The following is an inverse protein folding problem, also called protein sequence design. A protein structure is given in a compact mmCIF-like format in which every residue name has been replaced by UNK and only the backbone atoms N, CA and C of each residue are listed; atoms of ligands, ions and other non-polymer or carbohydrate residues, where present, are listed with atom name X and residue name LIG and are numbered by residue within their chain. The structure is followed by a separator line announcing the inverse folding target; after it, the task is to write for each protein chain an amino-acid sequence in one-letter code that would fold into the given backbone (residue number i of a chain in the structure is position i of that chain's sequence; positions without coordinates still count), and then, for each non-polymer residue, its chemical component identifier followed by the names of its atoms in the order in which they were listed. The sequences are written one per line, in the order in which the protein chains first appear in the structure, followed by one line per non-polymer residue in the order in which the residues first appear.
data_IF_715667318865
#
_entry.id   IF_715667318865
#
_cell.length_a   1.000
_cell.length_b   1.000
_cell.length_c   1.000
_cell.angle_alpha   90.00
_cell.angle_beta   90.00
_cell.angle_gamma   90.00
#
_symmetry.space_group_name_H-M   'P 1'
#
loop_
_entity.id
_entity.type
_entity.pdbx_description
1 polymer ?
#
# COMPACT_ATOMS: atom_id res chain seq x y z
N UNK A 1 -26.33 27.99 -21.64
CA UNK A 1 -25.66 26.80 -21.08
C UNK A 1 -26.68 25.88 -20.14
N UNK A 2 -27.39 25.05 -20.16
CA UNK A 2 -28.39 24.00 -19.24
C UNK A 2 -27.11 23.41 -18.63
N UNK A 3 -27.11 23.37 -17.23
CA UNK A 3 -26.09 22.61 -16.37
C UNK A 3 -26.81 21.41 -16.21
N UNK A 4 -26.49 20.08 -17.17
CA UNK A 4 -26.61 18.86 -17.06
C UNK A 4 -26.59 17.89 -15.98
N UNK A 5 -27.01 18.68 -15.08
CA UNK A 5 -27.51 17.80 -13.27
C UNK A 5 -27.69 16.46 -13.95
N UNK A 6 -26.82 15.84 -14.00
CA UNK A 6 -27.70 14.35 -14.04
C UNK A 6 -28.34 13.92 -12.46
N UNK A 7 -29.82 13.59 -12.43
CA UNK A 7 -30.56 13.37 -11.75
C UNK A 7 -30.31 11.45 -10.93
N UNK A 8 -29.76 11.25 -11.35
CA UNK A 8 -28.84 9.72 -10.94
C UNK A 8 -27.83 9.77 -10.77
N UNK A 9 -27.03 9.40 -9.82
CA UNK A 9 -25.32 8.77 -9.47
C UNK A 9 -24.78 7.24 -10.16
N UNK A 10 -24.21 7.60 -10.83
CA UNK A 10 -24.30 5.82 -11.35
C UNK A 10 -22.73 5.40 -10.96
N UNK A 11 -22.67 4.69 -10.60
CA UNK A 11 -21.22 4.21 -10.27
C UNK A 11 -20.28 4.53 -11.36
N UNK A 12 -19.47 5.01 -11.06
CA UNK A 12 -18.13 5.87 -12.19
C UNK A 12 -17.25 4.76 -11.83
N UNK A 13 -16.12 4.00 -12.66
CA UNK A 13 -14.88 3.14 -12.27
C UNK A 13 -14.55 4.31 -11.09
N UNK A 14 -13.72 3.92 -10.13
CA UNK A 14 -12.70 4.50 -8.89
C UNK A 14 -10.97 4.76 -9.84
N UNK A 15 -10.60 6.30 -9.37
CA UNK A 15 -9.63 6.18 -9.71
C UNK A 15 -8.97 6.11 -8.32
N UNK A 16 -7.79 5.65 -8.13
CA UNK A 16 -6.30 5.46 -7.34
C UNK A 16 -5.37 6.11 -7.35
N UNK A 17 -4.90 7.13 -6.59
CA UNK A 17 -3.75 7.85 -6.44
C UNK A 17 -2.75 7.24 -5.25
N UNK A 18 -1.94 6.81 -5.80
CA UNK A 18 -0.91 6.45 -4.65
C UNK A 18 0.08 7.25 -4.52
N UNK A 19 0.33 8.41 -3.47
CA UNK A 19 1.15 9.16 -2.96
C UNK A 19 2.61 7.98 -2.10
N UNK A 20 3.77 7.93 -2.41
CA UNK A 20 4.97 7.40 -1.96
C UNK A 20 5.65 8.66 -1.69
N UNK A 21 7.30 8.37 -0.69
CA UNK A 21 7.83 9.28 -0.70
C UNK A 21 9.06 9.53 -1.92
N UNK A 22 9.28 8.54 -2.68
CA UNK A 22 9.76 8.46 -4.18
C UNK A 22 8.94 8.96 -5.29
N UNK A 23 7.81 8.69 -5.18
CA UNK A 23 6.94 9.04 -6.71
C UNK A 23 5.13 8.86 -6.36
N UNK A 24 4.57 9.39 -7.00
CA UNK A 24 3.17 9.20 -7.30
C UNK A 24 3.01 8.54 -8.08
N UNK A 25 1.46 7.39 -7.89
CA UNK A 25 1.02 6.71 -9.39
C UNK A 25 -0.10 6.90 -9.51
N UNK A 26 -0.77 6.78 -10.66
CA UNK A 26 -1.90 6.93 -11.11
C UNK A 26 -3.03 5.32 -11.64
N UNK A 27 -3.89 5.15 -11.31
CA UNK A 27 -4.42 4.32 -11.60
C UNK A 27 -5.85 3.87 -11.98
N UNK A 28 -6.76 3.75 -12.85
CA UNK A 28 -8.44 3.36 -12.69
C UNK A 28 -9.07 2.31 -13.40
N UNK A 29 -9.63 1.18 -12.63
CA UNK A 29 -10.19 -0.01 -13.34
C UNK A 29 -11.71 -0.24 -13.08
N UNK A 30 -12.35 -0.46 -14.11
CA UNK A 30 -13.56 -1.22 -14.20
C UNK A 30 -13.97 -2.42 -13.65
N UNK A 31 -13.83 -1.95 -12.37
CA UNK A 31 -13.80 -3.73 -11.19
C UNK A 31 -14.65 -4.53 -12.03
N UNK A 32 -15.66 -4.07 -12.67
CA UNK A 32 -17.12 -5.29 -13.14
C UNK A 32 -16.30 -5.93 -14.89
N UNK A 33 -15.50 -5.45 -15.08
CA UNK A 33 -14.48 -6.02 -16.52
C UNK A 33 -12.88 -5.88 -16.16
N UNK A 34 -12.72 -6.28 -14.66
CA UNK A 34 -10.97 -5.89 -14.71
C UNK A 34 -10.47 -4.73 -15.55
N UNK A 35 -11.53 -3.72 -16.46
CA UNK A 35 -10.46 -2.93 -17.42
C UNK A 35 -9.70 -1.77 -16.88
N UNK A 36 -8.53 -1.49 -16.80
CA UNK A 36 -7.19 -0.67 -17.00
C UNK A 36 -8.03 0.65 -17.92
N UNK A 37 -8.68 1.69 -17.23
CA UNK A 37 -9.34 2.49 -18.28
C UNK A 37 -8.16 3.59 -17.95
N UNK A 38 -7.36 4.25 -17.39
CA UNK A 38 -5.88 4.80 -17.22
C UNK A 38 -5.04 4.76 -16.12
N UNK A 39 -3.58 4.76 -16.76
CA UNK A 39 -2.75 4.52 -15.56
C UNK A 39 -1.97 5.62 -15.86
N UNK A 40 -0.57 5.57 -14.67
CA UNK A 40 0.11 6.39 -15.03
C UNK A 40 1.57 6.72 -13.82
N UNK A 41 2.56 7.25 -13.68
CA UNK A 41 3.36 7.51 -12.65
C UNK A 41 4.38 8.83 -12.98
N UNK A 42 4.81 9.32 -12.06
CA UNK A 42 5.66 10.33 -11.83
C UNK A 42 6.52 10.35 -10.56
N UNK A 43 7.62 10.51 -10.68
CA UNK A 43 9.04 10.37 -9.68
C UNK A 43 8.69 11.70 -9.22
N UNK A 44 9.21 11.67 -7.75
CA UNK A 44 8.93 12.92 -6.80
C UNK A 44 10.62 12.68 -6.12
N UNK A 45 10.66 14.17 -5.55
CA UNK A 45 11.96 14.66 -5.00
C UNK A 45 11.22 14.22 -3.34
N UNK A 46 12.07 12.89 -2.66
CA UNK A 46 11.65 13.07 -1.72
C UNK A 46 11.85 14.63 -0.57
N UNK A 47 12.72 15.19 -0.52
CA UNK A 47 13.17 16.11 0.25
C UNK A 47 11.55 17.12 -0.37
N UNK A 48 11.43 17.84 -1.44
CA UNK A 48 10.69 18.43 -1.83
C UNK A 48 9.12 18.19 -1.45
N UNK A 49 8.97 16.47 -1.69
CA UNK A 49 7.85 15.90 -0.87
C UNK A 49 7.52 16.03 0.51
N UNK A 50 8.57 16.00 1.28
CA UNK A 50 8.26 16.07 2.02
C UNK A 50 8.12 17.86 3.14
N UNK A 51 8.53 18.65 2.44
CA UNK A 51 8.34 20.27 2.58
C UNK A 51 7.27 20.32 1.95
N UNK A 52 6.78 20.17 0.66
CA UNK A 52 5.34 20.31 0.22
C UNK A 52 4.05 19.45 1.73
N UNK A 53 4.13 18.51 2.11
CA UNK A 53 3.39 17.73 3.06
C UNK A 53 3.78 18.83 4.31
N UNK A 54 4.58 19.40 4.71
CA UNK A 54 4.88 20.07 5.84
C UNK A 54 4.42 21.51 5.73
N UNK A 55 4.51 22.28 4.55
CA UNK A 55 3.81 23.62 4.39
C UNK A 55 2.75 23.98 3.87
N UNK A 56 2.39 22.70 3.21
CA UNK A 56 1.09 22.57 1.57
C UNK A 56 1.22 23.28 0.45
N UNK A 57 2.79 23.77 0.29
CA UNK A 57 3.34 23.84 -0.97
C UNK A 57 2.89 23.52 -2.23
N UNK A 58 2.97 24.04 -3.32
CA UNK A 58 1.91 23.44 -5.02
C UNK A 58 3.10 22.32 -5.46
N UNK A 59 3.90 22.35 -4.63
CA UNK A 59 5.01 21.07 -5.17
C UNK A 59 4.50 19.36 -5.58
N UNK A 60 3.40 18.89 -4.76
CA UNK A 60 2.71 17.94 -5.25
C UNK A 60 1.18 17.76 -5.77
N UNK A 61 0.87 19.08 -6.12
CA UNK A 61 -0.05 19.12 -7.00
C UNK A 61 0.27 19.38 -8.20
N UNK A 62 1.57 20.42 -8.82
CA UNK A 62 1.99 20.40 -9.93
C UNK A 62 2.72 19.08 -10.32
N UNK A 63 3.07 18.36 -9.70
CA UNK A 63 3.43 16.93 -9.94
C UNK A 63 2.14 15.96 -10.33
N UNK A 64 1.23 15.65 -9.76
CA UNK A 64 0.19 15.51 -9.99
C UNK A 64 -0.71 15.72 -11.18
N UNK A 65 -0.48 16.90 -11.42
CA UNK A 65 -1.33 17.61 -12.95
C UNK A 65 -0.13 17.06 -13.79
N UNK A 66 1.11 17.21 -14.27
CA UNK A 66 2.34 17.15 -14.65
C UNK A 66 1.87 15.44 -15.36
N UNK A 67 1.74 14.71 -13.92
CA UNK A 67 1.45 13.14 -14.12
C UNK A 67 0.13 13.21 -15.51
N UNK A 68 -1.24 13.50 -14.91
CA UNK A 68 -2.05 13.39 -15.58
C UNK A 68 -2.58 14.19 -16.58
N UNK A 69 -1.87 15.15 -17.25
CA UNK A 69 -1.35 15.92 -18.53
C UNK A 69 -0.39 14.97 -19.38
N UNK A 70 0.61 14.66 -19.24
CA UNK A 70 2.17 14.49 -19.95
C UNK A 70 2.05 12.61 -19.72
N UNK A 71 1.96 11.78 -19.28
CA UNK A 71 2.51 10.60 -18.29
C UNK A 71 0.97 9.66 -17.81
N UNK A 72 0.17 10.19 -18.57
CA UNK A 72 -1.41 9.12 -18.38
C UNK A 72 -1.50 8.51 -19.45
N UNK A 73 -1.32 7.00 -19.21
CA UNK A 73 -1.94 6.23 -20.44
C UNK A 73 -3.29 6.31 -20.33
N UNK A 74 -4.52 6.17 -21.12
CA UNK A 74 -5.69 6.16 -21.51
C UNK A 74 -6.09 7.32 -20.58
N UNK A 75 -7.36 7.16 -19.96
CA UNK A 75 -8.40 8.56 -19.30
C UNK A 75 -8.45 8.04 -17.79
N UNK A 76 -8.94 9.19 -17.57
CA UNK A 76 -9.34 9.05 -16.10
C UNK A 76 -11.06 9.06 -15.96
N UNK A 77 -11.78 7.96 -15.56
CA UNK A 77 -13.45 8.24 -15.92
C UNK A 77 -14.31 9.60 -14.72
N UNK A 78 -13.37 10.14 -14.23
CA UNK A 78 -13.83 10.69 -13.48
C UNK A 78 -12.85 11.81 -12.49
N UNK A 79 -13.32 12.99 -12.05
CA UNK A 79 -12.05 13.43 -11.13
C UNK A 79 -12.12 12.83 -9.69
N UNK A 80 -13.37 11.80 -9.24
CA UNK A 80 -13.13 11.45 -8.11
C UNK A 80 -12.15 10.80 -8.34
N UNK A 81 -10.94 10.59 -6.79
CA UNK A 81 -10.28 9.93 -6.50
C UNK A 81 -10.19 8.97 -4.88
N UNK A 82 -9.47 8.06 -5.07
CA UNK A 82 -8.86 7.66 -3.56
C UNK A 82 -7.80 7.55 -3.24
N UNK A 83 -7.69 8.43 -2.39
CA UNK A 83 -6.32 8.32 -2.12
C UNK A 83 -4.92 7.34 -1.00
N UNK A 84 -4.03 7.00 -1.19
CA UNK A 84 -3.31 6.46 -0.13
C UNK A 84 -2.28 7.31 0.41
N UNK A 85 -2.09 7.26 2.31
CA UNK A 85 -1.08 7.79 2.47
C UNK A 85 0.30 6.78 2.83
N UNK A 86 1.25 6.89 2.90
CA UNK A 86 2.36 5.69 3.32
C UNK A 86 2.10 4.99 4.72
N UNK A 87 1.66 3.56 4.86
CA UNK A 87 1.67 3.09 5.64
C UNK A 87 2.75 3.37 7.03
N UNK A 88 3.94 3.55 6.79
CA UNK A 88 4.92 4.27 7.60
C UNK A 88 4.94 5.14 8.35
N UNK A 89 3.54 5.94 8.10
CA UNK A 89 3.17 7.58 8.31
C UNK A 89 1.45 6.91 9.36
N UNK A 90 1.21 5.79 9.79
CA UNK A 90 -0.28 5.74 10.02
C UNK A 90 -0.21 4.42 10.92
N UNK A 91 -0.74 4.23 11.79
CA UNK A 91 -1.50 3.48 12.92
C UNK A 91 -2.20 2.76 12.89
N UNK A 92 -2.00 1.53 12.66
CA UNK A 92 -3.36 0.44 12.57
C UNK A 92 -3.27 -0.54 13.19
N UNK A 93 -3.82 -0.65 14.30
CA UNK A 93 -4.32 -1.94 14.80
C UNK A 93 -5.48 -2.21 15.44
N UNK A 94 -5.74 -3.78 15.22
CA UNK A 94 -6.96 -4.09 16.35
C UNK A 94 -7.14 -4.55 17.58
N UNK A 95 -7.88 -3.98 18.16
CA UNK A 95 -8.45 -3.66 19.23
C UNK A 95 -9.58 -4.71 19.89
N UNK A 96 -10.10 -5.19 20.99
CA UNK A 96 -11.20 -5.72 21.18
C UNK A 96 -11.78 -5.17 22.25
N UNK A 97 -12.84 -4.39 22.54
CA UNK A 97 -13.89 -4.12 23.53
C UNK A 97 -14.90 -4.79 24.07
N UNK A 98 -15.59 -4.66 25.32
CA UNK A 98 -16.63 -4.74 25.32
C UNK A 98 -17.51 -4.49 24.70
N UNK A 99 -18.81 -5.09 24.30
CA UNK A 99 -20.43 -4.64 23.45
C UNK A 99 -20.47 -3.79 24.41
N UNK A 100 -20.63 -3.54 25.38
CA UNK A 100 -21.19 -2.42 25.82
C UNK A 100 -20.60 -0.70 25.95
N UNK A 101 -19.12 -0.61 25.05
CA UNK A 101 -18.67 -0.10 24.00
C UNK A 101 -19.29 0.75 23.19
N UNK A 102 -19.86 -0.37 22.39
CA UNK A 102 -20.72 -0.07 21.23
C UNK A 102 -21.80 1.22 21.14
N UNK A 103 -21.91 1.74 22.29
CA UNK A 103 -22.88 3.04 22.43
C UNK A 103 -22.08 3.85 22.14
N UNK A 104 -20.75 4.09 22.17
CA UNK A 104 -19.83 5.18 22.22
C UNK A 104 -18.42 4.97 21.68
N UNK A 105 -18.68 3.99 20.65
CA UNK A 105 -17.11 3.22 20.06
C UNK A 105 -16.36 4.03 19.45
N UNK A 106 -16.54 5.01 19.03
CA UNK A 106 -15.69 6.06 18.49
C UNK A 106 -14.42 6.47 19.84
N UNK A 107 -15.73 7.15 21.21
CA UNK A 107 -15.21 7.94 22.04
C UNK A 107 -14.14 6.67 22.98
N UNK A 108 -14.43 5.69 22.95
CA UNK A 108 -13.52 4.23 23.62
C UNK A 108 -12.65 4.09 22.56
N UNK A 109 -12.13 3.94 21.13
CA UNK A 109 -11.65 3.99 20.20
C UNK A 109 -10.43 5.00 20.85
N UNK A 110 -10.82 5.99 20.59
CA UNK A 110 -10.14 7.50 20.92
C UNK A 110 -9.38 7.31 22.26
N UNK A 111 -9.98 6.78 23.68
CA UNK A 111 -9.36 6.81 24.61
C UNK A 111 -8.30 5.75 24.75
N UNK A 112 -8.44 4.55 23.71
CA UNK A 112 -7.34 3.45 24.09
C UNK A 112 -6.12 4.04 23.18
N UNK A 113 -6.42 4.99 22.19
CA UNK A 113 -5.17 5.33 21.40
C UNK A 113 -4.55 6.02 21.88
N UNK A 114 -5.00 6.65 22.78
CA UNK A 114 -3.92 7.58 23.43
C UNK A 114 -2.86 6.57 24.04
N UNK A 115 -3.09 5.23 24.88
CA UNK A 115 -1.97 4.37 25.34
C UNK A 115 -0.79 4.35 24.49
N UNK A 116 -0.62 4.06 23.24
CA UNK A 116 -0.43 3.59 22.61
C UNK A 116 0.58 4.21 21.03
N UNK A 117 -0.39 5.81 20.94
CA UNK A 117 -0.06 6.83 19.99
C UNK A 117 0.80 7.99 20.54
N UNK A 118 1.91 8.02 20.24
CA UNK A 118 3.08 9.23 21.17
C UNK A 118 2.70 10.43 20.19
N UNK A 119 1.58 11.04 19.56
CA UNK A 119 0.53 11.85 19.13
C UNK A 119 -0.68 12.16 20.20
N UNK A 120 -0.55 13.71 19.92
CA UNK A 120 -2.26 14.20 20.42
C UNK A 120 -3.02 13.32 19.64
N UNK A 121 -4.29 12.79 20.17
CA UNK A 121 -5.55 12.94 19.41
C UNK A 121 -6.04 13.88 18.51
N UNK A 122 -6.09 15.21 18.92
CA UNK A 122 -6.28 15.47 18.25
C UNK A 122 -5.86 16.66 17.46
N UNK A 123 -4.35 15.95 17.20
CA UNK A 123 -3.67 16.20 15.73
C UNK A 123 -3.98 14.88 14.74
N UNK A 124 -4.71 13.99 15.27
CA UNK A 124 -5.11 12.56 14.60
C UNK A 124 -6.26 12.54 13.88
N UNK A 125 -6.25 12.09 12.74
CA UNK A 125 -7.60 11.25 11.92
C UNK A 125 -7.51 10.06 12.20
N UNK A 126 -8.58 9.73 12.86
CA UNK A 126 -8.79 8.53 13.51
C UNK A 126 -10.27 7.77 12.93
N UNK A 127 -9.91 6.68 12.34
CA UNK A 127 -11.05 6.02 11.68
C UNK A 127 -10.79 4.78 12.01
N UNK A 128 -12.10 3.76 12.37
CA UNK A 128 -12.11 1.96 12.24
C UNK A 128 -13.06 1.43 11.64
N UNK A 129 -13.10 0.11 11.63
CA UNK A 129 -13.54 -0.52 10.69
C UNK A 129 -14.19 -1.75 11.68
N UNK A 130 -15.58 -2.14 11.67
CA UNK A 130 -15.62 -2.91 13.15
C UNK A 130 -15.04 -4.73 11.88
N UNK A 131 -14.32 -5.44 12.81
CA UNK A 131 -14.33 -7.00 11.85
C UNK A 131 -14.85 -8.05 12.75
N UNK A 132 -15.22 -7.61 13.56
CA UNK A 132 -15.70 -8.85 14.41
C UNK A 132 -16.44 -8.69 15.77
N UNK A 133 -18.05 -9.01 15.55
CA UNK A 133 -19.07 -8.67 16.68
C UNK A 133 -19.20 -10.46 17.13
N UNK A 134 -19.03 -10.59 18.76
CA UNK A 134 -19.52 -11.51 19.26
C UNK A 134 -21.07 -10.79 20.39
N UNK A 135 -20.94 -11.79 21.29
CA UNK A 135 -22.39 -11.74 22.52
C UNK A 135 -21.59 -10.79 23.00
N UNK A 136 -20.08 -10.65 23.99
CA UNK A 136 -19.61 -10.24 24.96
C UNK A 136 -18.55 -8.73 24.34
N UNK A 137 -18.22 -8.77 23.37
CA UNK A 137 -16.78 -8.27 22.75
C UNK A 137 -17.37 -8.09 21.02
N UNK A 138 -16.96 -6.54 20.69
CA UNK A 138 -16.49 -6.22 19.51
C UNK A 138 -15.08 -5.64 19.26
N UNK A 139 -14.73 -6.49 17.96
CA UNK A 139 -13.00 -6.00 17.97
C UNK A 139 -13.02 -5.28 15.95
N UNK A 140 -12.38 -4.08 16.48
CA UNK A 140 -12.48 -3.66 15.63
C UNK A 140 -10.85 -3.05 15.29
N UNK A 141 -10.87 -2.93 13.78
CA UNK A 141 -9.27 -2.45 13.21
C UNK A 141 -9.57 -0.92 13.24
N UNK A 142 -8.64 -0.01 13.68
CA UNK A 142 -8.42 1.15 13.81
C UNK A 142 -7.69 1.24 13.13
N UNK A 143 -7.48 2.76 12.69
CA UNK A 143 -6.56 3.82 11.42
C UNK A 143 -6.36 4.81 12.35
N UNK A 144 -4.97 5.55 12.45
CA UNK A 144 -4.86 7.05 12.88
C UNK A 144 -3.65 7.67 12.42
N UNK A 145 -3.63 8.32 11.20
CA UNK A 145 -3.33 8.80 10.45
C UNK A 145 -2.88 10.73 11.46
N UNK A 146 -1.83 11.38 11.37
CA UNK A 146 -1.89 12.86 11.70
C UNK A 146 -2.36 13.23 10.48
N UNK A 147 -3.63 14.41 11.05
CA UNK A 147 -4.51 15.20 10.06
C UNK A 147 -3.43 15.87 8.73
N UNK A 148 -2.16 16.60 8.94
CA UNK A 148 -1.34 17.51 7.92
C UNK A 148 -1.18 16.35 6.88
N UNK A 149 -0.98 15.25 6.94
CA UNK A 149 -0.71 14.34 5.83
C UNK A 149 -1.53 14.37 4.85
N UNK A 150 -2.65 13.82 5.68
CA UNK A 150 -4.50 13.56 4.84
C UNK A 150 -4.43 15.29 4.45
N UNK A 151 -4.78 16.36 5.55
CA UNK A 151 -4.87 17.55 4.91
C UNK A 151 -3.83 18.00 3.59
N UNK A 152 -2.58 18.04 3.48
CA UNK A 152 -1.74 18.03 2.43
C UNK A 152 -1.83 17.60 1.36
N UNK A 153 -2.71 16.17 1.38
CA UNK A 153 -2.47 15.33 0.11
C UNK A 153 -4.20 15.50 -0.49
N UNK A 154 -4.60 15.87 0.40
CA UNK A 154 -6.26 16.01 -0.11
C UNK A 154 -5.99 17.78 -0.65
N UNK A 155 -5.76 18.69 -0.18
CA UNK A 155 -5.21 20.26 -0.69
C UNK A 155 -4.85 20.30 -2.23
N UNK A 156 -3.42 19.38 -2.36
CA UNK A 156 -3.02 19.04 -3.33
C UNK A 156 -3.84 18.81 -4.62
N UNK A 157 -4.78 17.39 -4.27
CA UNK A 157 -5.54 17.24 -5.25
C UNK A 157 -7.13 18.03 -5.92
N UNK A 158 -7.10 18.81 -5.01
CA UNK A 158 -8.05 19.79 -5.05
C UNK A 158 -8.30 20.79 -5.63
N UNK A 159 -6.56 21.55 -5.53
CA UNK A 159 -5.32 22.54 -6.18
C UNK A 159 -6.13 22.60 -7.96
N UNK A 160 -6.10 20.93 -8.19
CA UNK A 160 -6.21 20.47 -9.27
C UNK A 160 -7.49 19.95 -10.36
N UNK A 161 -8.14 20.23 -9.03
CA UNK A 161 -9.91 20.11 -9.83
C UNK A 161 -10.03 18.55 -9.50
N UNK A 162 -9.55 17.70 -8.64
CA UNK A 162 -9.45 16.93 -8.38
C UNK A 162 -10.60 16.57 -6.84
N UNK A 163 -11.34 15.66 -6.86
CA UNK A 163 -12.50 15.44 -5.46
C UNK A 163 -12.17 14.02 -5.08
N UNK A 164 -11.50 14.39 -3.78
CA UNK A 164 -10.70 13.45 -2.86
C UNK A 164 -11.96 12.48 -2.18
N UNK A 165 -12.71 11.67 -2.16
CA UNK A 165 -13.64 10.89 -1.74
C UNK A 165 -13.27 10.11 -0.47
N UNK A 166 -12.52 9.84 -0.77
CA UNK A 166 -11.76 8.67 0.43
C UNK A 166 -10.41 8.50 0.42
N UNK A 167 -9.71 8.28 1.90
CA UNK A 167 -8.06 8.09 2.19
C UNK A 167 -8.17 7.33 3.01
N UNK A 168 -6.74 6.15 2.24
CA UNK A 168 -6.44 5.20 3.45
C UNK A 168 -5.19 5.00 3.65
N UNK A 169 -4.56 3.98 4.83
CA UNK A 169 -3.47 3.42 4.38
C UNK A 169 -2.85 2.69 2.68
N UNK A 170 -1.82 2.78 2.40
CA UNK A 170 -1.70 2.04 1.09
C UNK A 170 -1.40 0.54 1.38
N UNK A 171 -1.27 -0.52 2.43
CA UNK A 171 -1.42 -1.03 3.03
C UNK A 171 -2.58 -2.49 2.92
N UNK A 172 -3.28 -1.23 3.26
CA UNK A 172 -4.93 -1.45 2.87
C UNK A 172 -5.45 -1.62 1.58
N UNK A 173 -4.98 -0.95 0.79
CA UNK A 173 -5.48 -0.69 -0.44
C UNK A 173 -4.91 -2.30 -1.37
N UNK A 174 -3.69 -2.12 -0.72
CA UNK A 174 -2.83 -3.83 -1.44
C UNK A 174 -3.87 -5.07 -1.00
N UNK A 175 -3.97 -5.31 0.28
CA UNK A 175 -4.82 -6.05 0.70
C UNK A 175 -6.47 -6.24 0.14
N UNK A 176 -6.85 -5.15 -0.68
CA UNK A 176 -7.96 -5.16 -1.21
C UNK A 176 -7.89 -5.99 -2.75
N UNK A 177 -6.68 -5.54 -3.03
CA UNK A 177 -6.53 -6.17 -4.84
C UNK A 177 -6.02 -7.65 -4.35
N UNK A 178 -5.39 -8.73 -3.15
CA UNK A 178 -4.35 -9.49 -2.92
C UNK A 178 -5.88 -10.55 -2.89
N UNK A 179 -6.65 -10.22 -1.78
CA UNK A 179 -8.16 -10.79 -1.54
C UNK A 179 -8.84 -11.11 -2.83
N UNK A 180 -8.82 -10.38 -3.70
CA UNK A 180 -8.99 -10.31 -5.17
C UNK A 180 -8.70 -10.82 -6.01
N UNK A 181 -7.31 -11.13 -6.15
CA UNK A 181 -6.25 -11.58 -7.07
C UNK A 181 -5.61 -12.87 -6.49
N UNK A 182 -5.11 -13.40 -5.54
CA UNK A 182 -4.37 -14.09 -4.91
C UNK A 182 -4.62 -14.87 -3.77
N UNK A 183 -5.80 -15.34 -3.46
CA UNK A 183 -5.96 -16.29 -2.96
C UNK A 183 -5.93 -15.73 -1.62
N UNK A 184 -6.30 -14.67 -1.58
CA UNK A 184 -6.39 -13.82 0.02
C UNK A 184 -7.79 -14.07 0.83
N UNK A 185 -8.16 -15.12 0.73
CA UNK A 185 -9.35 -15.78 1.63
C UNK A 185 -8.59 -16.46 2.80
N UNK A 186 -7.26 -16.71 2.09
CA UNK A 186 -6.26 -17.47 3.03
C UNK A 186 -5.19 -16.48 3.81
N UNK A 187 -4.94 -16.55 5.20
CA UNK A 187 -4.25 -16.04 6.48
C UNK A 187 -2.95 -15.57 5.57
N UNK A 188 -2.78 -14.37 5.34
CA UNK A 188 -1.46 -14.67 4.51
C UNK A 188 -0.96 -13.36 5.04
N UNK A 189 0.91 -13.54 5.06
CA UNK A 189 1.47 -12.13 5.06
C UNK A 189 1.82 -11.48 3.70
N UNK A 190 1.53 -9.67 3.99
CA UNK A 190 1.57 -9.38 2.64
C UNK A 190 2.61 -8.88 3.09
N UNK A 191 3.47 -8.81 2.37
CA UNK A 191 5.38 -7.79 2.58
C UNK A 191 5.15 -6.91 0.83
N UNK A 192 4.86 -5.66 1.85
CA UNK A 192 5.08 -4.43 0.08
C UNK A 192 6.27 -4.10 0.31
N UNK A 193 7.36 -4.29 -0.24
CA UNK A 193 8.68 -4.18 -0.73
C UNK A 193 8.22 -2.66 -1.49
N UNK A 194 8.73 -1.74 -1.06
CA UNK A 194 8.61 -0.31 -1.92
C UNK A 194 9.80 0.29 -2.00
N UNK A 195 9.91 1.76 -2.23
CA UNK A 195 11.09 2.49 -3.12
C UNK A 195 12.19 2.40 -1.61
N UNK A 196 11.65 3.28 -0.34
CA UNK A 196 12.51 3.16 0.31
C UNK A 196 12.06 2.43 1.52
N UNK A 197 10.86 2.25 2.16
CA UNK A 197 9.75 1.17 2.91
C UNK A 197 9.97 -0.03 2.51
N UNK A 198 9.59 -0.83 3.50
CA UNK A 198 9.03 -2.32 3.19
C UNK A 198 7.78 -2.07 4.40
N UNK A 199 6.42 -2.40 3.73
CA UNK A 199 5.27 -2.71 4.48
C UNK A 199 4.82 -3.87 4.54
N UNK A 200 4.68 -3.93 5.92
CA UNK A 200 3.65 -5.33 6.03
C UNK A 200 2.46 -5.58 6.81
N UNK A 201 1.93 -6.42 6.19
CA UNK A 201 0.35 -6.69 7.16
C UNK A 201 0.23 -8.21 7.17
N UNK A 202 -0.26 -8.45 7.84
CA UNK A 202 -1.14 -9.65 8.33
C UNK A 202 -2.63 -9.58 7.72
N UNK A 203 -2.98 -10.44 6.60
CA UNK A 203 -4.37 -10.31 6.44
C UNK A 203 -4.99 -11.77 6.31
N UNK A 204 -6.43 -11.68 7.21
CA UNK A 204 -6.91 -12.71 7.95
C UNK A 204 -8.58 -12.21 7.16
N UNK A 205 -8.92 -12.49 6.34
CA UNK A 205 -10.22 -11.99 5.88
C UNK A 205 -10.31 -10.00 6.37
N UNK A 206 -9.89 -9.58 7.45
CA UNK A 206 -9.48 -7.79 7.49
C UNK A 206 -8.03 -8.08 7.55
N UNK A 207 -7.28 -6.94 7.50
CA UNK A 207 -5.63 -6.94 8.31
C UNK A 207 -6.00 -6.94 9.60
N UNK A 208 -4.83 -7.40 10.26
CA UNK A 208 -5.13 -7.97 11.84
C UNK A 208 -4.14 -7.03 12.48
N UNK A 209 -2.98 -6.95 12.05
CA UNK A 209 -1.83 -6.06 12.56
C UNK A 209 -0.75 -5.43 10.81
N UNK A 210 -0.53 -4.56 11.28
CA UNK A 210 0.46 -3.99 10.28
C UNK A 210 1.59 -3.96 10.75
N UNK A 211 2.83 -3.51 10.39
CA UNK A 211 4.14 -3.16 10.38
C UNK A 211 5.11 -2.55 9.10
N UNK A 212 6.29 -2.19 9.86
CA UNK A 212 6.98 -1.43 8.81
C UNK A 212 8.38 -0.87 9.26
N UNK A 213 9.42 -1.18 8.13
CA UNK A 213 10.47 -0.68 8.34
C UNK A 213 11.27 0.36 7.34
N UNK A 214 11.98 0.77 7.56
CA UNK A 214 12.99 1.97 6.75
C UNK A 214 13.71 1.04 5.57
N UNK A 215 13.71 -0.09 5.27
CA UNK A 215 14.36 -0.67 3.99
C UNK A 215 13.39 -0.98 3.07
N UNK A 216 14.01 -0.43 1.97
CA UNK A 216 13.31 -0.82 0.56
C UNK A 216 14.19 -1.48 -0.71
N UNK A 217 13.61 -0.99 -1.53
CA UNK A 217 14.62 -1.17 -2.82
C UNK A 217 15.56 -0.58 -3.47
N UNK A 218 15.94 0.70 -2.83
CA UNK A 218 16.85 1.98 -2.85
C UNK A 218 17.76 1.33 -1.94
N UNK A 219 17.42 0.53 -0.99
CA UNK A 219 18.97 0.22 -0.06
C UNK A 219 19.78 -0.93 -0.21
N UNK A 220 18.90 -2.31 -0.83
CA UNK A 220 19.30 -3.02 -1.99
C UNK A 220 20.10 -2.61 -2.55
N UNK A 221 20.17 -1.89 -3.86
CA UNK A 221 20.67 -1.12 -4.60
C UNK A 221 21.92 -0.26 -4.19
N UNK A 222 21.88 0.20 -3.24
CA UNK A 222 23.08 0.91 -2.19
C UNK A 222 23.57 -0.09 -2.36
N UNK A 223 23.76 -1.45 -1.30
CA UNK A 223 24.50 -2.13 -0.67
C UNK A 223 24.86 -3.01 -1.87
N UNK A 224 24.38 -3.37 -2.75
CA UNK A 224 25.01 -4.17 -3.97
C UNK A 224 26.12 -3.15 -4.40
N UNK A 225 26.27 -1.62 -4.29
CA UNK A 225 26.94 -1.12 -5.06
C UNK A 225 27.95 -0.86 -4.12
N UNK A 226 27.60 -0.47 -3.03
CA UNK A 226 28.74 -0.96 -1.85
C UNK A 226 30.18 -1.94 -1.72
N UNK A 227 29.61 -3.12 -1.80
CA UNK A 227 29.64 -4.32 -1.71
C UNK A 227 30.80 -4.69 -3.14
N UNK A 228 30.15 -4.73 -3.92
CA UNK A 228 30.90 -5.08 -5.51
C UNK A 228 31.36 -4.17 -6.25
N UNK A 229 31.26 -2.95 -5.25
CA UNK A 229 31.90 -1.51 -5.93
C UNK A 229 31.68 -1.05 -7.34
N UNK A 230 30.46 -1.20 -7.77
CA UNK A 230 29.73 -0.80 -8.84
C UNK A 230 28.84 0.65 -9.02
N UNK A 231 28.52 1.33 -10.04
CA UNK A 231 27.53 2.30 -10.22
C UNK A 231 25.91 1.77 -9.85
N UNK A 232 25.57 2.95 -9.04
CA UNK A 232 23.83 2.78 -8.63
C UNK A 232 23.26 2.24 -9.86
N UNK A 233 23.38 2.50 -11.15
CA UNK A 233 22.95 1.81 -12.38
C UNK A 233 23.03 0.21 -12.45
N UNK A 234 24.43 -0.14 -12.32
CA UNK A 234 25.00 -0.97 -12.48
C UNK A 234 24.15 -2.08 -11.42
N UNK A 235 24.41 -1.90 -9.83
CA UNK A 235 23.70 -2.42 -9.18
C UNK A 235 22.40 -2.64 -9.27
N UNK A 236 21.48 -1.71 -9.65
CA UNK A 236 20.19 -1.85 -10.13
C UNK A 236 19.89 -2.62 -10.97
N UNK A 237 20.64 -2.70 -12.25
CA UNK A 237 20.87 -3.95 -13.19
C UNK A 237 20.68 -5.18 -12.37
N UNK A 238 22.42 -5.44 -11.77
CA UNK A 238 22.12 -6.54 -11.10
C UNK A 238 21.19 -6.87 -10.31
N UNK A 239 20.22 -6.02 -9.24
CA UNK A 239 19.31 -6.57 -8.29
C UNK A 239 18.06 -7.35 -8.98
N UNK A 240 17.73 -6.61 -10.43
CA UNK A 240 16.47 -6.77 -10.98
C UNK A 240 16.63 -7.73 -11.98
N UNK A 241 17.75 -8.00 -12.47
CA UNK A 241 18.30 -8.87 -13.57
C UNK A 241 18.96 -10.05 -12.99
N UNK A 242 19.61 -10.22 -12.08
CA UNK A 242 20.19 -11.69 -11.60
C UNK A 242 19.38 -12.10 -9.96
N UNK A 243 19.50 -10.78 -9.06
CA UNK A 243 19.02 -11.05 -7.44
C UNK A 243 19.74 -11.87 -7.20
N UNK A 244 18.65 -12.81 -6.22
CA UNK A 244 18.85 -13.96 -5.77
C UNK A 244 18.80 -15.69 -6.20
N UNK A 245 18.61 -15.34 -7.51
CA UNK A 245 18.32 -16.83 -8.65
C UNK A 245 19.72 -17.33 -8.93
N UNK A 246 19.85 -18.49 -9.19
CA UNK A 246 20.99 -19.26 -9.11
C UNK A 246 21.54 -18.83 -10.64
N UNK A 247 23.17 -18.31 -10.21
CA UNK A 247 24.25 -17.86 -11.07
C UNK A 247 25.44 -17.26 -10.54
N UNK A 248 26.45 -16.94 -11.56
CA UNK A 248 28.03 -16.41 -11.49
C UNK A 248 27.83 -15.58 -10.06
N UNK A 249 27.13 -14.67 -10.61
CA UNK A 249 27.11 -13.37 -9.32
C UNK A 249 26.12 -13.67 -8.23
N UNK A 250 24.90 -14.63 -7.91
CA UNK A 250 24.24 -14.77 -6.54
C UNK A 250 24.88 -14.67 -5.07
N UNK A 251 26.23 -15.23 -5.26
CA UNK A 251 26.54 -15.52 -3.51
C UNK A 251 27.25 -13.95 -3.52
N UNK A 252 27.58 -12.79 -4.27
CA UNK A 252 27.78 -11.78 -3.97
C UNK A 252 27.09 -10.64 -4.07
N UNK A 253 25.63 -10.78 -4.84
CA UNK A 253 24.55 -10.29 -4.58
C UNK A 253 23.41 -10.49 -3.32
N UNK A 254 23.56 -12.13 -3.08
CA UNK A 254 22.63 -13.04 -1.61
C UNK A 254 23.86 -11.65 -0.61
N UNK A 255 24.86 -11.75 -0.56
CA UNK A 255 25.69 -11.45 0.58
C UNK A 255 25.35 -10.07 0.75
N UNK A 256 25.45 -9.31 -0.05
CA UNK A 256 25.34 -7.73 -0.25
C UNK A 256 23.58 -7.32 0.69
N UNK A 257 22.34 -8.28 0.23
CA UNK A 257 21.24 -7.65 0.54
C UNK A 257 20.64 -8.09 1.49
N UNK A 258 21.42 -9.85 2.42
CA UNK A 258 21.78 -10.17 3.26
C UNK A 258 20.79 -9.60 4.75
N UNK A 259 21.94 -8.59 4.98
CA UNK A 259 21.12 -7.66 6.17
C UNK A 259 20.50 -7.07 6.16
N UNK A 260 19.96 -6.34 4.81
CA UNK A 260 18.81 -5.97 4.67
C UNK A 260 17.45 -6.69 4.68
N UNK A 261 17.22 -7.79 4.09
CA UNK A 261 16.69 -9.21 4.09
C UNK A 261 16.63 -9.75 5.32
N UNK A 262 17.74 -9.81 6.33
CA UNK A 262 17.19 -10.19 7.45
C UNK A 262 16.34 -9.62 8.56
N UNK A 263 16.21 -8.14 8.67
CA UNK A 263 15.85 -7.08 8.40
C UNK A 263 13.94 -7.43 8.24
N UNK A 264 13.82 -7.10 7.42
CA UNK A 264 12.44 -7.59 6.40
C UNK A 264 12.04 -8.84 7.43
N UNK A 265 12.68 -9.80 7.05
CA UNK A 265 12.57 -11.49 8.09
C UNK A 265 12.24 -11.02 9.48
N UNK A 266 13.07 -10.40 9.98
CA UNK A 266 12.71 -10.46 11.00
C UNK A 266 11.61 -9.74 11.78
N UNK A 267 11.15 -8.68 10.87
CA UNK A 267 9.79 -7.90 11.64
C UNK A 267 8.59 -9.05 11.14
N UNK A 268 8.97 -9.94 9.94
CA UNK A 268 7.82 -10.74 9.17
C UNK A 268 7.41 -11.74 10.64
N UNK A 269 8.52 -11.99 11.29
CA UNK A 269 8.68 -13.27 12.24
C UNK A 269 7.77 -12.52 13.43
N UNK A 270 8.19 -11.22 13.70
CA UNK A 270 7.63 -10.47 15.06
C UNK A 270 6.25 -10.67 14.77
N UNK A 271 5.94 -10.25 13.62
CA UNK A 271 4.20 -10.20 13.05
C UNK A 271 3.28 -10.98 13.47
N UNK A 272 3.91 -12.59 13.12
CA UNK A 272 3.56 -13.74 12.90
C UNK A 272 3.08 -14.37 14.15
N UNK A 273 4.21 -14.27 15.04
CA UNK A 273 4.31 -14.27 16.47
C UNK A 273 3.47 -13.25 17.19
N UNK A 274 2.97 -12.40 16.44
CA UNK A 274 1.91 -11.45 17.44
C UNK A 274 0.69 -11.83 17.28
N UNK A 275 0.57 -12.20 15.95
CA UNK A 275 -0.77 -12.39 15.24
C UNK A 275 -1.15 -13.96 15.82
N UNK A 276 -0.43 -14.86 15.91
CA UNK A 276 -0.81 -16.26 16.88
C UNK A 276 -0.82 -16.10 18.29
N UNK A 277 0.19 -15.36 18.73
CA UNK A 277 0.24 -15.89 20.19
C UNK A 277 -0.29 -14.38 21.51
N UNK A 278 -0.66 -13.30 20.65
CA UNK A 278 -0.95 -12.27 21.10
C UNK A 278 -3.01 -11.98 20.56
N UNK A 279 -2.90 -11.88 19.18
CA UNK A 279 -4.52 -12.44 19.08
C UNK A 279 -5.63 -13.30 19.05
N UNK A 280 -4.70 -14.35 19.26
CA UNK A 280 -5.21 -15.46 19.51
C UNK A 280 -6.14 -16.71 18.20
N UNK A 281 -5.28 -15.74 17.01
CA UNK A 281 -5.99 -16.29 16.04
C UNK A 281 -6.08 -18.12 15.59
N UNK A 282 -7.52 -18.02 15.14
CA UNK A 282 -7.43 -19.77 15.56
C UNK A 282 -6.78 -20.29 14.18
N UNK A 283 -6.77 -19.46 12.92
CA UNK A 283 -6.21 -19.92 11.17
C UNK A 283 -4.80 -19.67 11.68
N UNK A 284 -3.80 -20.55 10.92
CA UNK A 284 -2.46 -20.71 10.59
C UNK A 284 -2.22 -19.76 9.47
N UNK A 285 -0.88 -18.66 9.30
CA UNK A 285 -0.61 -18.36 8.46
C UNK A 285 -0.15 -19.43 7.06
N UNK A 286 -1.08 -19.51 6.15
CA UNK A 286 -0.54 -20.33 5.24
C UNK A 286 0.17 -19.23 3.95
N UNK A 287 0.08 -18.24 3.85
CA UNK A 287 0.99 -17.88 2.62
C UNK A 287 1.73 -16.48 3.16
N UNK A 288 2.95 -16.50 2.26
CA UNK A 288 3.58 -14.55 1.97
C UNK A 288 3.29 -14.34 0.87
N UNK A 289 3.17 -13.01 0.51
CA UNK A 289 3.00 -12.53 -0.71
C UNK A 289 3.61 -11.32 -0.86
N UNK A 290 4.44 -11.23 -1.75
CA UNK A 290 5.60 -9.82 -1.88
C UNK A 290 4.96 -9.05 -3.37
N UNK A 291 4.82 -7.84 -2.58
CA UNK A 291 4.56 -6.87 -3.73
C UNK A 291 5.47 -5.55 -3.47
N UNK A 292 4.81 -4.40 -3.95
CA UNK A 292 5.87 -3.10 -4.55
C UNK A 292 6.94 -3.08 -5.49
N UNK A 293 6.93 -2.04 -6.05
CA UNK A 293 8.22 -1.73 -6.76
C UNK A 293 9.68 -2.85 -6.65
N UNK A 294 10.09 -2.69 -5.47
CA UNK A 294 11.48 -3.75 -4.60
C UNK A 294 11.16 -5.01 -4.75
N UNK A 295 10.03 -5.96 -5.28
CA UNK A 295 9.77 -6.76 -5.07
C UNK A 295 10.58 -7.67 -6.52
N UNK A 296 11.08 -6.68 -7.63
CA UNK A 296 11.30 -7.39 -8.54
C UNK A 296 12.92 -7.99 -8.64
N UNK A 297 13.12 -8.59 -7.68
CA UNK A 297 14.80 -9.08 -7.06
C UNK A 297 13.79 -10.75 -7.55
N UNK A 298 14.78 -11.09 -8.83
CA UNK A 298 14.41 -12.96 -8.80
C UNK A 298 15.10 -13.29 -7.56
N UNK A 299 14.11 -14.50 -7.46
CA UNK A 299 14.34 -15.84 -6.60
C UNK A 299 14.30 -14.97 -4.66
N UNK A 300 13.23 -14.41 -4.66
CA UNK A 300 13.26 -13.57 -3.56
C UNK A 300 11.77 -14.40 -2.79
N UNK A 301 11.05 -14.80 -3.83
CA UNK A 301 9.82 -16.10 -3.27
C UNK A 301 10.78 -17.08 -2.32
N UNK A 302 11.51 -17.66 -3.07
CA UNK A 302 12.26 -18.85 -2.82
C UNK A 302 12.80 -18.02 -1.41
N UNK A 303 13.49 -17.28 -1.47
CA UNK A 303 14.26 -17.11 -0.07
C UNK A 303 13.62 -16.92 0.80
N UNK A 304 11.93 -16.41 0.79
CA UNK A 304 11.31 -15.63 1.72
C UNK A 304 10.59 -17.43 2.51
N UNK A 305 10.48 -18.08 1.46
CA UNK A 305 9.85 -19.68 1.53
C UNK A 305 10.80 -20.15 2.93
N UNK A 306 12.08 -20.30 2.21
CA UNK A 306 13.13 -21.22 3.29
C UNK A 306 13.24 -20.44 4.23
N UNK A 307 13.14 -18.62 4.51
CA UNK A 307 13.54 -18.63 5.81
C UNK A 307 12.37 -18.45 6.59
N UNK A 308 11.48 -18.43 6.18
CA UNK A 308 10.11 -18.43 6.76
C UNK A 308 8.91 -20.04 7.11
N UNK A 309 9.56 -20.61 5.96
CA UNK A 309 9.32 -22.38 6.22
C UNK A 309 7.35 -21.85 5.82
N UNK A 310 7.55 -20.87 4.96
CA UNK A 310 6.00 -21.11 4.59
C UNK A 310 5.97 -20.57 2.71
N UNK A 311 4.99 -21.06 2.11
CA UNK A 311 4.71 -20.56 0.56
C UNK A 311 5.10 -19.45 0.23
N UNK A 312 6.11 -18.54 -0.11
CA UNK A 312 6.31 -17.83 -0.98
C UNK A 312 6.27 -16.95 -2.25
N UNK A 313 5.98 -16.20 -2.47
CA UNK A 313 5.92 -15.59 -3.86
C UNK A 313 5.29 -14.40 -3.94
N UNK A 314 5.26 -13.59 -4.94
CA UNK A 314 5.77 -12.43 -5.93
C UNK A 314 4.28 -12.44 -5.92
N UNK A 315 3.48 -11.34 -5.92
CA UNK A 315 2.22 -11.16 -6.75
C UNK A 315 2.29 -10.89 -7.88
N UNK A 316 1.23 -11.48 -8.47
CA UNK A 316 0.90 -11.00 -10.13
C UNK A 316 -0.44 -10.85 -10.63
N UNK A 317 -1.37 -9.75 -9.97
CA UNK A 317 -2.64 -9.11 -9.78
C UNK A 317 -2.62 -8.97 -11.67
N UNK A 318 -1.64 -8.53 -12.02
CA UNK A 318 -1.81 -8.50 -13.33
C UNK A 318 -2.29 -9.43 -14.66
N UNK A 319 -2.44 -10.53 -14.26
CA UNK A 319 -2.81 -11.63 -15.14
C UNK A 319 -3.96 -11.42 -14.64
N UNK A 320 -5.50 -10.81 -13.61
CA UNK A 320 -6.54 -10.48 -14.06
C UNK A 320 -6.76 -8.96 -14.28
N UNK A 321 -6.03 -8.39 -14.00
CA UNK A 321 -6.23 -6.73 -15.18
C UNK A 321 -6.16 -6.90 -16.40
N UNK A 322 -6.69 -6.49 -17.16
CA UNK A 322 -7.08 -6.23 -18.73
C UNK A 322 -6.84 -4.59 -19.12
N UNK A 323 -5.70 -5.01 -19.68
CA UNK A 323 -5.31 -3.38 -20.40
C UNK A 323 -6.60 -3.17 -21.60
N UNK A 324 -6.82 -3.91 -22.05
CA UNK A 324 -7.24 -3.61 -23.49
C UNK A 324 -6.62 -2.91 -24.78
N UNK A 325 -6.82 -1.99 -25.14
CA UNK A 325 -5.80 -1.09 -26.39
C UNK A 325 -5.07 -0.42 -25.56
N UNK A 326 -4.70 -0.02 -24.41
CA UNK A 326 -3.57 0.05 -23.85
C UNK A 326 -1.97 -0.53 -23.35
N UNK A 327 -1.11 0.30 -23.61
CA UNK A 327 -0.33 -0.28 -23.58
C UNK A 327 0.21 -0.61 -22.13
N UNK A 328 0.79 -2.12 -22.00
CA UNK A 328 0.96 -2.50 -20.73
C UNK A 328 2.44 -2.01 -20.21
N UNK A 329 2.62 -1.67 -18.81
CA UNK A 329 3.89 -1.14 -17.92
C UNK A 329 4.94 -2.13 -18.24
N UNK A 330 5.47 -2.07 -18.46
CA UNK A 330 6.78 -3.24 -18.83
C UNK A 330 6.89 -4.44 -17.60
N UNK A 331 7.47 -5.06 -17.37
CA UNK A 331 7.28 -6.06 -15.91
C UNK A 331 7.58 -5.68 -14.94
N UNK A 332 8.66 -4.85 -14.94
CA UNK A 332 9.76 -4.40 -13.85
C UNK A 332 8.73 -3.10 -13.47
N UNK A 333 7.91 -2.34 -14.19
CA UNK A 333 7.43 -1.44 -13.65
C UNK A 333 5.61 -1.87 -13.19
N UNK A 334 5.37 -3.08 -13.40
CA UNK A 334 4.20 -3.58 -12.67
C UNK A 334 3.76 -3.53 -11.65
N UNK A 335 4.66 -3.96 -10.72
CA UNK A 335 4.67 -3.98 -9.10
C UNK A 335 4.55 -2.69 -8.74
N UNK A 336 4.99 -1.39 -9.07
CA UNK A 336 4.85 -0.34 -9.12
C UNK A 336 3.67 0.47 -8.65
N UNK A 337 2.37 -0.26 -9.30
CA UNK A 337 1.29 0.32 -9.15
C UNK A 337 0.13 -0.72 -8.44
N UNK A 338 0.94 -1.53 -7.81
CA UNK A 338 0.03 -2.29 -6.48
C UNK A 338 -1.19 -1.29 -5.74
N UNK A 339 -0.70 -0.56 -4.97
CA UNK A 339 -1.58 0.18 -4.43
C UNK A 339 -2.34 1.25 -5.41
N UNK A 340 -2.04 1.98 -6.09
CA UNK A 340 -2.75 2.72 -7.11
C UNK A 340 -4.26 1.95 -7.65
N UNK A 341 -3.91 0.06 -7.91
CA UNK A 341 -4.78 -0.69 -8.74
C UNK A 341 -5.49 -0.88 -7.44
N UNK A 342 -4.90 -1.25 -5.73
CA UNK A 342 -5.61 -1.54 -4.72
C UNK A 342 -6.73 -0.48 -4.67
N UNK A 343 -6.29 1.02 -4.76
CA UNK A 343 -7.41 2.09 -4.40
C UNK A 343 -8.55 2.23 -5.43
N UNK A 344 -8.24 1.20 -6.86
CA UNK A 344 -9.17 1.85 -7.57
C UNK A 344 -10.40 0.45 -7.90
N UNK A 345 -10.07 -0.17 -6.53
CA UNK A 345 -10.57 -1.32 -6.11
C UNK A 345 -11.52 -1.32 -4.90
N UNK A 346 -11.74 0.14 -4.54
CA UNK A 346 -12.85 0.46 -3.35
C UNK A 346 -14.00 -0.24 -4.16
N UNK A 347 -14.82 -0.85 -3.06
CA UNK A 347 -16.36 -0.44 -3.23
C UNK A 347 -16.73 0.74 -3.57
N UNK A 348 -17.60 0.88 -3.94
CA UNK A 348 -19.03 2.38 -4.11
C UNK A 348 -19.23 2.09 -2.76
N UNK A 349 -20.02 1.34 -2.74
CA UNK A 349 -20.86 1.20 -0.94
C UNK A 349 -19.43 1.82 0.45
N UNK A 350 -18.19 1.49 0.02
CA UNK A 350 -17.23 2.23 1.06
C UNK A 350 -16.99 3.29 0.88
N UNK A 351 -17.61 4.32 0.26
CA UNK A 351 -17.45 5.54 0.15
C UNK A 351 -18.98 6.06 0.13
N UNK A 352 -19.82 5.72 -0.49
CA UNK A 352 -21.54 5.97 -0.28
C UNK A 352 -22.23 5.63 0.76
N UNK A 353 -21.99 5.82 1.92
CA UNK A 353 -23.68 5.85 2.54
C UNK A 353 -24.70 6.04 2.31
N UNK A 354 -25.45 5.16 1.79
CA UNK A 354 -27.16 4.83 1.63
C UNK A 354 -27.77 5.23 3.17
#
# INVERSE_FOLDING_TARGET
MGTKTKLFHHDKPITGIDISPTGVKVMAIDTKKWLVTGYGSADLDPTKLQDSISTGNEYLAQNIEKLLTTKLNGKLPSNQVVLSVPTSRTYSRTMTLPLDSAKNLAEAIQLESEQYIPIPVSELNIDYEIIERSSKDITVLMSAVPKKIVESAVLACEQIGLEVIMVEPGISSVARLITKTEEGHLPTVIVDIGAATTDIAILDEFIRVTGGISVGGNSFTLDISKKLKVSLENAHQLKVLNGLSAGAKQAKITAALKPDLDLITNEVQKMMRYYTERLGAQKKIEQVIIVGGGSNIPGLGEYFTDKLILPARVASPWQVLNFGKLPQPSHQYKPRYITAAGLACVNPHEVWHD
#
